data_IF_211624814562
#
_entry.id   IF_211624814562
#
_cell.length_a   1.000
_cell.length_b   1.000
_cell.length_c   1.000
_cell.angle_alpha   90.00
_cell.angle_beta   90.00
_cell.angle_gamma   90.00
#
_symmetry.space_group_name_H-M   'P 1'
#
loop_
_entity.id
_entity.type
_entity.pdbx_description
1 polymer ?
#
# COMPACT_ATOMS: atom_id res chain seq x y z
N UNK A 1 17.39 11.01 -0.60
CA UNK A 1 17.26 12.32 0.24
C UNK A 1 17.31 12.16 1.73
N UNK A 2 17.38 13.12 2.82
CA UNK A 2 17.25 13.03 4.28
C UNK A 2 15.73 12.36 4.70
N UNK A 3 16.06 11.16 5.21
CA UNK A 3 14.62 10.57 5.87
C UNK A 3 13.96 11.58 6.22
N UNK A 4 13.69 11.75 7.62
CA UNK A 4 12.58 13.11 7.82
C UNK A 4 12.18 13.88 7.39
N UNK A 5 12.80 14.48 6.52
CA UNK A 5 12.65 15.02 4.80
C UNK A 5 11.75 14.57 4.28
N UNK A 6 12.05 13.58 3.93
CA UNK A 6 11.36 12.54 2.48
C UNK A 6 10.19 12.03 3.52
N UNK A 7 10.33 11.07 4.70
CA UNK A 7 9.00 10.77 5.13
C UNK A 7 8.02 12.17 5.20
N UNK A 8 8.28 13.57 5.92
CA UNK A 8 7.66 14.75 6.01
C UNK A 8 6.98 14.69 4.30
N UNK A 9 7.39 15.11 3.77
CA UNK A 9 6.92 15.28 2.10
C UNK A 9 5.92 14.17 1.41
N UNK A 10 6.47 12.78 2.07
CA UNK A 10 5.00 11.68 1.64
C UNK A 10 3.67 11.89 2.76
N UNK A 11 4.45 11.90 3.76
CA UNK A 11 2.79 12.61 4.78
C UNK A 11 2.23 14.09 4.21
N UNK A 12 2.79 14.76 4.26
CA UNK A 12 2.34 16.17 3.25
C UNK A 12 0.97 15.41 2.51
N UNK A 13 1.43 14.72 1.48
CA UNK A 13 0.78 14.22 0.18
C UNK A 13 0.08 13.38 0.54
N UNK A 14 0.15 12.03 1.46
CA UNK A 14 -0.83 11.62 2.18
C UNK A 14 -2.05 12.24 2.28
N UNK A 15 -1.85 13.37 3.55
CA UNK A 15 -2.43 14.32 4.31
C UNK A 15 -3.78 15.31 3.35
N UNK A 16 -2.97 15.39 2.34
CA UNK A 16 -3.90 16.20 1.40
C UNK A 16 -4.88 14.93 0.25
N UNK A 17 -4.19 13.99 -0.18
CA UNK A 17 -4.81 13.52 -1.03
C UNK A 17 -5.81 12.31 -0.45
N UNK A 18 -5.47 11.72 0.73
CA UNK A 18 -5.78 10.75 1.50
C UNK A 18 -6.34 10.54 2.53
N UNK A 19 -6.56 11.58 3.25
CA UNK A 19 -6.59 12.01 4.69
C UNK A 19 -6.66 10.84 5.84
N UNK A 20 -7.84 9.73 5.35
CA UNK A 20 -8.01 8.54 5.77
C UNK A 20 -6.96 7.72 6.66
N UNK A 21 -5.71 7.84 5.84
CA UNK A 21 -4.36 7.11 6.57
C UNK A 21 -3.99 7.99 7.66
N UNK A 22 -3.89 9.42 8.25
CA UNK A 22 -3.58 10.00 9.38
C UNK A 22 -3.72 9.58 10.41
N UNK A 23 -4.83 9.35 10.85
CA UNK A 23 -4.92 8.61 12.00
C UNK A 23 -4.34 6.94 12.17
N UNK A 24 -3.55 6.68 11.48
CA UNK A 24 -2.90 5.24 11.97
C UNK A 24 -0.81 5.51 11.82
N UNK A 25 -0.82 7.11 11.37
CA UNK A 25 0.58 7.19 11.35
C UNK A 25 0.90 6.39 12.38
N UNK A 26 2.36 6.07 12.14
CA UNK A 26 3.07 5.51 13.39
C UNK A 26 4.72 5.77 12.94
N UNK A 27 5.39 6.71 13.45
CA UNK A 27 6.25 7.63 13.65
C UNK A 27 7.61 6.27 13.93
N UNK A 28 8.39 6.29 12.92
CA UNK A 28 9.64 5.22 13.84
C UNK A 28 10.57 6.22 14.43
N UNK A 29 11.77 5.61 14.93
CA UNK A 29 13.26 6.31 15.33
C UNK A 29 14.28 7.30 14.62
N UNK A 30 13.89 6.03 13.57
CA UNK A 30 14.93 6.93 12.16
C UNK A 30 14.10 7.91 11.36
N UNK A 31 13.15 8.29 11.71
CA UNK A 31 12.27 9.33 10.99
C UNK A 31 11.48 8.82 9.57
N UNK A 32 11.91 7.52 9.73
CA UNK A 32 10.45 6.53 8.82
C UNK A 32 9.08 7.11 9.50
N UNK A 33 8.17 6.19 8.93
CA UNK A 33 6.56 6.12 9.20
C UNK A 33 5.91 4.80 8.68
N UNK A 34 5.11 4.30 8.96
CA UNK A 34 4.22 3.47 8.91
C UNK A 34 2.99 4.32 8.87
N UNK A 35 1.88 3.82 8.04
CA UNK A 35 0.34 3.62 7.70
C UNK A 35 -0.17 2.85 7.09
N UNK A 36 -1.70 2.69 7.97
CA UNK A 36 -2.32 1.43 7.16
C UNK A 36 -3.72 2.11 6.82
N UNK A 37 -4.65 1.72 5.82
CA UNK A 37 -5.91 2.06 5.43
C UNK A 37 -6.81 0.82 5.62
N UNK A 38 -7.99 0.27 6.60
CA UNK A 38 -8.65 -1.11 6.45
C UNK A 38 -9.49 -0.80 4.95
N UNK A 39 -9.16 -1.94 4.78
CA UNK A 39 -10.33 -2.31 3.36
C UNK A 39 -12.20 -1.95 4.19
N UNK A 40 -13.01 -1.45 3.32
CA UNK A 40 -14.43 -1.90 4.09
C UNK A 40 -14.78 -3.04 4.44
N UNK A 41 -14.53 -3.99 3.71
CA UNK A 41 -14.99 -5.24 4.24
C UNK A 41 -14.23 -5.95 5.56
N UNK A 42 -13.23 -5.12 5.51
CA UNK A 42 -12.41 -5.27 7.35
C UNK A 42 -11.46 -6.45 7.29
N UNK A 43 -10.89 -7.00 5.92
CA UNK A 43 -10.98 -8.13 6.02
C UNK A 43 -9.16 -8.05 5.81
N UNK A 44 -8.57 -6.70 4.56
CA UNK A 44 -7.16 -6.51 4.82
C UNK A 44 -6.81 -5.31 4.73
N UNK A 45 -5.30 -4.39 4.45
CA UNK A 45 -5.48 -3.51 4.78
C UNK A 45 -4.41 -2.69 3.63
N UNK A 46 -4.61 -1.73 2.97
CA UNK A 46 -3.14 -0.86 2.90
C UNK A 46 -2.47 -0.92 3.24
N UNK A 47 -1.11 -1.24 3.18
CA UNK A 47 0.32 -0.63 3.92
C UNK A 47 1.03 0.14 3.60
N UNK A 48 1.30 1.24 3.76
CA UNK A 48 1.93 2.47 2.69
C UNK A 48 3.77 2.38 4.69
N UNK A 49 4.84 2.41 4.04
CA UNK A 49 5.70 3.21 4.87
C UNK A 49 6.94 3.34 3.75
N UNK A 50 7.68 3.99 4.91
CA UNK A 50 9.28 4.75 4.04
C UNK A 50 9.80 4.24 4.71
N UNK A 51 11.01 4.04 3.75
CA UNK A 51 12.68 4.33 4.09
C UNK A 51 13.61 4.40 3.64
N UNK A 52 14.67 4.84 3.76
CA UNK A 52 15.67 5.22 2.48
C UNK A 52 15.39 6.18 1.40
N UNK A 53 14.75 7.48 1.41
CA UNK A 53 14.18 7.29 -0.27
C UNK A 53 13.24 6.68 -0.52
N UNK A 54 12.62 5.56 -0.47
CA UNK A 54 11.54 4.75 -0.95
C UNK A 54 10.38 4.66 -0.01
N UNK A 55 9.02 4.87 -0.67
CA UNK A 55 7.61 4.07 -0.64
C UNK A 55 7.77 2.74 -0.71
N UNK A 56 7.18 1.81 0.53
CA UNK A 56 6.77 0.60 0.29
C UNK A 56 5.03 1.05 0.48
N UNK A 57 4.72 0.34 -0.51
CA UNK A 57 3.07 0.04 -0.43
C UNK A 57 2.97 -1.64 -0.95
N UNK A 58 1.70 -2.02 0.03
CA UNK A 58 1.30 -3.13 0.22
C UNK A 58 -0.04 -3.34 0.30
N UNK A 59 -0.72 -4.73 0.41
CA UNK A 59 -1.46 -5.26 1.27
C UNK A 59 -1.04 -6.00 2.34
N UNK A 60 -1.49 -5.60 3.41
CA UNK A 60 -1.02 -6.75 5.04
C UNK A 60 -2.60 -7.11 4.79
N UNK A 61 -2.39 -8.48 4.86
CA UNK A 61 -3.12 -9.92 4.33
C UNK A 61 -3.95 -9.72 5.70
N UNK A 62 -5.16 -10.63 5.73
CA UNK A 62 -5.77 -10.76 6.88
C UNK A 62 -5.23 -11.75 8.24
N UNK A 63 -4.00 -11.92 7.93
CA UNK A 63 -3.66 -12.35 9.25
C UNK A 63 -2.75 -11.53 10.05
N UNK A 64 -2.39 -10.19 9.35
CA UNK A 64 -1.54 -9.20 9.77
C UNK A 64 -0.31 -9.62 9.39
N UNK A 65 0.43 -9.52 8.27
CA UNK A 65 1.56 -10.06 7.59
C UNK A 65 1.90 -8.85 6.37
N UNK A 66 2.43 -8.26 6.29
CA UNK A 66 2.43 -7.26 4.81
C UNK A 66 3.71 -7.77 4.16
N UNK A 67 3.61 -9.15 3.48
CA UNK A 67 4.69 -9.78 2.35
C UNK A 67 4.30 -9.54 1.26
N UNK A 68 3.05 -8.62 0.77
CA UNK A 68 2.85 -8.46 -0.71
C UNK A 68 2.95 -7.17 -0.25
N UNK A 69 3.81 -6.56 -1.35
CA UNK A 69 4.71 -5.06 -1.70
C UNK A 69 5.23 -5.30 -2.48
N UNK A 70 5.27 -3.65 -3.29
CA UNK A 70 6.32 -3.60 -3.77
C UNK A 70 7.22 -1.94 -3.40
N UNK A 71 7.95 -1.59 -3.97
CA UNK A 71 8.88 -0.40 -3.79
C UNK A 71 9.27 0.32 -4.31
N UNK A 72 8.56 1.60 -4.43
CA UNK A 72 8.37 2.60 -5.19
C UNK A 72 9.62 3.65 -5.37
N UNK A 73 10.71 3.74 -5.75
CA UNK A 73 12.11 4.27 -5.21
C UNK A 73 12.02 5.77 -5.28
N UNK A 74 12.48 6.62 -4.63
CA UNK A 74 12.67 8.48 -4.76
C UNK A 74 13.39 8.77 -4.35
N UNK A 75 14.87 8.86 -4.83
CA UNK A 75 16.35 9.18 -4.59
C UNK A 75 16.37 10.44 -4.51
N UNK A 76 15.78 11.55 -5.27
CA UNK A 76 16.26 12.63 -4.99
C UNK A 76 14.58 13.60 -5.15
N UNK A 77 14.85 14.41 -4.75
CA UNK A 77 13.27 15.23 -4.74
C UNK A 77 12.70 15.87 -6.15
N UNK A 78 13.55 15.63 -7.37
CA UNK A 78 12.72 15.23 -8.46
C UNK A 78 11.90 14.35 -8.91
N UNK A 79 12.46 13.53 -7.80
CA UNK A 79 11.69 12.11 -8.44
C UNK A 79 10.09 12.09 -7.54
N UNK A 80 9.96 13.03 -6.45
CA UNK A 80 8.86 13.16 -5.49
C UNK A 80 7.72 13.00 -6.78
N UNK A 81 7.20 14.12 -7.89
CA UNK A 81 6.11 13.50 -8.16
C UNK A 81 5.91 12.62 -9.11
N UNK A 82 6.56 11.76 -9.75
CA UNK A 82 6.69 10.79 -10.03
C UNK A 82 5.94 9.63 -9.09
N UNK A 83 7.14 9.50 -8.31
CA UNK A 83 7.21 8.62 -6.82
C UNK A 83 5.82 8.83 -6.34
N UNK A 84 5.25 10.21 -5.90
CA UNK A 84 3.69 10.03 -5.35
C UNK A 84 2.20 9.91 -6.82
N UNK A 85 2.47 10.00 -7.63
CA UNK A 85 1.80 9.48 -8.84
C UNK A 85 1.55 8.52 -8.81
N UNK A 86 2.88 7.59 -8.50
CA UNK A 86 2.50 6.00 -8.86
C UNK A 86 1.88 5.80 -7.26
N UNK A 87 2.31 5.87 -6.43
CA UNK A 87 1.82 5.85 -4.97
C UNK A 87 0.25 5.81 -4.98
N UNK A 88 -0.75 6.88 -5.62
CA UNK A 88 -1.65 7.41 -5.69
C UNK A 88 -2.36 6.21 -6.63
N UNK A 89 -1.42 5.63 -8.26
CA UNK A 89 -1.77 5.09 -8.84
C UNK A 89 -2.42 3.13 -7.87
N UNK A 90 -1.60 2.78 -7.27
CA UNK A 90 -1.52 1.89 -6.55
C UNK A 90 -2.72 1.68 -5.62
N UNK A 91 -2.97 2.92 -4.34
CA UNK A 91 -3.84 3.15 -3.81
C UNK A 91 -5.60 3.24 -4.50
N UNK A 92 -5.50 3.94 -5.51
CA UNK A 92 -6.46 4.19 -6.37
C UNK A 92 -6.95 2.57 -7.07
N UNK A 93 -5.63 1.77 -7.32
CA UNK A 93 -6.21 0.76 -7.82
C UNK A 93 -6.87 -0.38 -7.14
N UNK A 94 -5.81 -0.31 -5.91
CA UNK A 94 -6.36 -0.84 -4.59
C UNK A 94 -8.16 -1.17 -4.15
N UNK A 95 -8.05 0.28 -3.98
CA UNK A 95 -10.31 1.43 -3.75
C UNK A 95 -11.33 0.54 -4.97
N UNK A 96 -10.47 0.92 -6.02
CA UNK A 96 -11.14 0.09 -7.35
C UNK A 96 -11.53 -1.02 -7.72
N UNK A 97 -11.14 -2.25 -6.86
CA UNK A 97 -10.43 -2.98 -7.35
C UNK A 97 -10.02 -3.84 -8.47
N UNK A 98 -8.75 -2.49 -9.14
CA UNK A 98 -8.71 -3.22 -10.11
C UNK A 98 -7.16 -3.95 -9.91
N UNK A 99 -6.26 -3.99 -8.30
CA UNK A 99 -5.11 -4.91 -8.14
C UNK A 99 -6.25 -5.32 -6.62
N UNK A 100 -6.03 -6.59 -6.84
CA UNK A 100 -6.90 -7.03 -5.59
C UNK A 100 -5.91 -8.19 -4.79
N UNK A 101 -6.43 -8.29 -3.45
CA UNK A 101 -5.79 -8.95 -2.94
C UNK A 101 -6.01 -10.98 -3.37
N UNK A 102 -5.88 -12.12 -3.35
CA UNK A 102 -6.24 -12.86 -3.57
C UNK A 102 -5.42 -14.14 -2.70
N UNK A 103 -6.06 -15.37 -2.65
CA UNK A 103 -5.76 -16.55 -1.90
C UNK A 103 -5.70 -17.43 -2.64
N UNK A 104 -4.80 -17.98 -3.14
CA UNK A 104 -4.34 -19.29 -3.80
C UNK A 104 -4.64 -20.31 -2.83
N UNK A 105 -4.67 -21.42 -3.81
CA UNK A 105 -5.36 -22.95 -3.17
C UNK A 105 -4.54 -23.73 -2.08
N UNK A 106 -3.02 -22.98 -2.22
CA UNK A 106 -2.29 -24.06 -1.04
C UNK A 106 -2.26 -22.97 0.02
N UNK A 107 -2.84 -22.02 0.12
CA UNK A 107 -3.82 -20.70 1.29
C UNK A 107 -2.76 -19.47 1.06
N UNK A 108 -1.68 -18.93 0.37
CA UNK A 108 -0.68 -18.51 0.29
C UNK A 108 -1.36 -16.85 -0.24
N UNK A 109 -1.48 -15.76 0.60
CA UNK A 109 -1.87 -14.33 -0.03
C UNK A 109 -0.52 -14.03 -0.80
N UNK A 110 -1.11 -13.24 -2.15
CA UNK A 110 -0.39 -12.44 -3.21
C UNK A 110 -1.54 -11.26 -3.62
N UNK A 111 -1.36 -10.03 -4.47
CA UNK A 111 -2.09 -9.41 -5.03
C UNK A 111 -1.96 -9.71 -6.48
N UNK A 112 -2.91 -9.06 -7.37
CA UNK A 112 -2.69 -9.61 -9.12
C UNK A 112 -4.07 -8.48 -9.42
N UNK A 113 -3.67 -7.99 -10.55
CA UNK A 113 -4.45 -7.28 -11.42
C UNK A 113 -5.84 -8.03 -11.80
N UNK A 114 -6.62 -7.66 -11.40
CA UNK A 114 -8.00 -8.33 -11.30
C UNK A 114 -8.39 -8.69 -12.74
N UNK A 115 -7.79 -8.27 -14.01
CA UNK A 115 -8.06 -8.62 -15.35
C UNK A 115 -6.88 -10.04 -15.25
N UNK A 116 -6.23 -10.24 -14.87
CA UNK A 116 -5.24 -11.38 -14.91
C UNK A 116 -6.15 -12.48 -13.95
N UNK A 117 -6.82 -12.10 -13.02
CA UNK A 117 -7.17 -13.23 -12.15
C UNK A 117 -7.78 -14.06 -12.87
N UNK A 118 -8.07 -15.60 -12.76
CA UNK A 118 -8.53 -16.45 -13.32
C UNK A 118 -9.09 -17.29 -11.96
N UNK A 119 -10.76 -17.28 -11.83
CA UNK A 119 -10.96 -17.80 -10.93
C UNK A 119 -10.98 -19.35 -10.98
N UNK A 120 -9.87 -20.06 -10.56
CA UNK A 120 -9.12 -21.22 -10.91
C UNK A 120 -10.11 -22.47 -9.16
N UNK A 121 -9.85 -23.46 -9.52
CA UNK A 121 -10.73 -24.18 -8.13
C UNK A 121 -9.99 -23.81 -7.11
N UNK A 122 -10.70 -23.40 -5.67
CA UNK A 122 -9.79 -23.20 -4.51
C UNK A 122 -8.97 -21.81 -4.20
N UNK A 123 -9.17 -21.15 -5.55
CA UNK A 123 -8.47 -19.67 -4.94
C UNK A 123 -9.82 -18.71 -4.73
N UNK A 124 -9.75 -17.58 -4.00
CA UNK A 124 -10.55 -16.69 -3.00
C UNK A 124 -10.14 -15.26 -3.46
N UNK A 125 -10.89 -14.54 -4.45
CA UNK A 125 -10.31 -12.87 -3.84
C UNK A 125 -11.18 -12.07 -3.30
N UNK A 126 -10.42 -10.87 -2.51
CA UNK A 126 -11.22 -10.00 -1.67
C UNK A 126 -10.81 -8.63 -2.09
N UNK A 127 -12.42 -7.93 -1.89
CA UNK A 127 -12.58 -6.86 -2.35
C UNK A 127 -12.03 -5.63 -1.72
N UNK A 128 -12.11 -4.56 -2.22
CA UNK A 128 -11.98 -3.83 -1.47
C UNK A 128 -13.24 -3.57 -0.44
N UNK A 129 -14.28 -3.46 -1.49
CA UNK A 129 -15.62 -3.10 -0.60
C UNK A 129 -16.53 -4.19 0.21
N UNK A 130 -16.05 -5.59 -0.45
CA UNK A 130 -16.84 -6.72 0.05
C UNK A 130 -15.97 -8.06 -0.04
#
# INVERSE_FOLDING_TARGET
MEQKLFSKLIIEFIERNYPEFIETIKHQDDGSFDCDLKSDSGIFSIWIATYNSEITIGIEDPTGQNNIHTHILCYEIEDLKSCTTELSKYIENIKADNLILYKDKDGKYDWIESSEFKNQDGSKKFSWKN
#
